data_IF_350449759809
#
_entry.id   IF_350449759809
#
_cell.length_a   1.000
_cell.length_b   1.000
_cell.length_c   1.000
_cell.angle_alpha   90.00
_cell.angle_beta   90.00
_cell.angle_gamma   90.00
#
_symmetry.space_group_name_H-M   'P 1'
#
loop_
_entity.id
_entity.type
_entity.pdbx_description
1 polymer ?
#
# COMPACT_ATOMS: atom_id res chain seq x y z
N UNK A 1 14.02 10.35 -5.38
CA UNK A 1 14.06 8.88 -5.97
C UNK A 1 14.73 9.03 -7.45
N UNK A 2 15.41 8.63 -7.15
CA UNK A 2 16.20 7.81 -8.97
C UNK A 2 15.99 6.90 -9.51
N UNK A 3 14.99 7.08 -10.38
CA UNK A 3 14.38 6.14 -11.23
C UNK A 3 14.77 4.85 -11.67
N UNK A 4 16.16 5.37 -12.64
CA UNK A 4 17.08 4.38 -13.05
C UNK A 4 17.54 3.34 -12.40
N UNK A 5 17.79 3.57 -10.75
CA UNK A 5 18.63 2.52 -9.95
C UNK A 5 17.39 1.72 -9.76
N UNK A 6 16.19 2.35 -8.98
CA UNK A 6 15.06 1.49 -9.26
C UNK A 6 14.59 0.53 -10.14
N UNK A 7 14.57 0.45 -11.04
CA UNK A 7 15.16 -0.34 -12.50
C UNK A 7 15.84 -1.78 -12.56
N UNK A 8 16.69 -0.85 -12.34
CA UNK A 8 18.12 -1.67 -12.15
C UNK A 8 18.51 -2.67 -11.15
N UNK A 9 17.58 -2.36 -9.59
CA UNK A 9 17.29 -3.38 -8.46
C UNK A 9 16.08 -3.85 -9.17
N UNK A 10 15.21 -3.81 -9.57
CA UNK A 10 14.10 -4.88 -9.97
C UNK A 10 14.64 -5.94 -11.00
N UNK A 11 15.87 -5.74 -12.01
CA UNK A 11 16.48 -6.24 -13.15
C UNK A 11 16.95 -7.28 -11.99
N UNK A 12 18.02 -6.82 -10.97
CA UNK A 12 18.82 -7.76 -10.23
C UNK A 12 17.68 -8.80 -9.49
N UNK A 13 16.98 -8.31 -9.26
CA UNK A 13 16.23 -9.19 -8.12
C UNK A 13 15.57 -10.40 -9.66
N UNK A 14 15.42 -10.24 -10.84
CA UNK A 14 14.95 -11.17 -11.88
C UNK A 14 15.96 -11.97 -11.89
N UNK A 15 17.14 -12.13 -11.63
CA UNK A 15 18.28 -12.97 -11.93
C UNK A 15 18.39 -13.77 -11.16
N UNK A 16 17.68 -14.93 -11.36
CA UNK A 16 17.79 -16.79 -10.72
C UNK A 16 19.13 -17.52 -10.63
N UNK A 17 19.27 -17.38 -12.04
CA UNK A 17 20.24 -17.84 -12.85
C UNK A 17 21.16 -17.08 -13.26
N UNK A 18 22.66 -16.88 -12.31
CA UNK A 18 23.69 -15.91 -12.73
C UNK A 18 24.24 -16.68 -13.86
N UNK A 19 24.33 -17.77 -14.51
CA UNK A 19 25.16 -18.25 -15.49
C UNK A 19 24.65 -17.83 -17.05
N UNK A 20 23.22 -18.01 -17.02
CA UNK A 20 22.29 -17.35 -17.99
C UNK A 20 21.83 -15.98 -17.60
N UNK A 21 22.16 -14.79 -17.28
CA UNK A 21 21.52 -13.90 -16.80
C UNK A 21 20.25 -13.15 -17.37
N UNK A 22 19.92 -13.58 -19.06
CA UNK A 22 19.43 -13.12 -20.10
C UNK A 22 18.22 -13.55 -19.97
N UNK A 23 18.52 -14.89 -19.72
CA UNK A 23 17.31 -15.97 -20.19
C UNK A 23 16.67 -16.00 -18.85
N UNK A 24 17.33 -15.90 -17.43
CA UNK A 24 16.86 -15.70 -16.22
C UNK A 24 16.03 -14.69 -16.13
N UNK A 25 16.09 -13.37 -16.57
CA UNK A 25 14.96 -12.16 -16.43
C UNK A 25 13.92 -12.38 -17.26
N UNK A 26 14.25 -13.08 -18.77
CA UNK A 26 12.81 -13.33 -19.12
C UNK A 26 11.74 -14.13 -18.90
N UNK A 27 12.70 -15.46 -18.21
CA UNK A 27 11.71 -16.29 -17.63
C UNK A 27 10.99 -15.67 -16.36
N UNK A 28 11.52 -14.53 -15.68
CA UNK A 28 10.96 -14.51 -14.73
C UNK A 28 9.66 -13.05 -15.05
N UNK A 29 10.16 -12.44 -16.30
CA UNK A 29 9.22 -11.86 -16.87
C UNK A 29 8.01 -12.71 -17.77
N UNK A 30 7.95 -13.77 -17.91
CA UNK A 30 7.10 -14.67 -18.96
C UNK A 30 6.12 -15.15 -17.84
N UNK A 31 6.72 -15.67 -15.88
CA UNK A 31 5.77 -15.72 -15.17
C UNK A 31 5.28 -14.67 -14.67
N UNK A 32 6.16 -13.38 -14.37
CA UNK A 32 4.96 -11.84 -14.29
C UNK A 32 3.83 -11.63 -15.16
N UNK A 33 3.73 -11.65 -16.57
CA UNK A 33 3.08 -11.66 -17.40
C UNK A 33 2.09 -12.47 -17.30
N UNK A 34 1.98 -14.01 -17.34
CA UNK A 34 1.10 -15.03 -16.63
C UNK A 34 0.30 -14.30 -15.49
N UNK A 35 0.81 -14.06 -14.67
CA UNK A 35 0.27 -13.93 -13.21
C UNK A 35 -0.72 -12.45 -13.41
N UNK A 36 -0.01 -11.65 -14.09
CA UNK A 36 -1.06 -10.99 -14.61
C UNK A 36 -2.19 -10.59 -15.35
N UNK A 37 -2.33 -11.39 -16.61
CA UNK A 37 -3.06 -11.87 -17.10
C UNK A 37 -4.06 -12.73 -16.32
N UNK A 38 -3.83 -13.82 -15.72
CA UNK A 38 -4.16 -14.72 -15.20
C UNK A 38 -5.37 -13.85 -13.80
N UNK A 39 -4.61 -12.84 -13.43
CA UNK A 39 -5.37 -12.00 -12.26
C UNK A 39 -6.48 -11.15 -13.18
N UNK A 40 -7.08 -11.14 -13.97
CA UNK A 40 -7.84 -10.09 -15.04
C UNK A 40 -9.27 -11.57 -14.80
N UNK A 41 -8.54 -12.95 -15.15
CA UNK A 41 -9.70 -14.21 -14.99
C UNK A 41 -9.84 -14.25 -13.86
N UNK A 42 -9.05 -14.17 -12.47
CA UNK A 42 -9.45 -15.43 -11.32
C UNK A 42 -10.16 -13.84 -10.38
N UNK A 43 -10.85 -14.24 -9.69
CA UNK A 43 -11.59 -13.37 -8.26
C UNK A 43 -10.01 -12.76 -7.58
N UNK A 44 -10.27 -11.75 -6.78
CA UNK A 44 -9.35 -11.12 -5.73
C UNK A 44 -8.81 -11.58 -5.28
N UNK A 45 -9.50 -12.82 -4.43
CA UNK A 45 -8.60 -14.07 -3.48
C UNK A 45 -7.63 -14.82 -3.91
N UNK A 46 -7.70 -15.35 -4.95
CA UNK A 46 -7.10 -16.03 -5.59
C UNK A 46 -5.82 -15.34 -6.29
N UNK A 47 -4.93 -15.65 -5.41
CA UNK A 47 -3.40 -14.92 -5.44
C UNK A 47 -2.44 -15.37 -6.98
N UNK A 48 -3.14 -14.92 -8.17
CA UNK A 48 -2.21 -15.48 -9.11
C UNK A 48 -0.96 -14.45 -9.63
N UNK A 49 -0.75 -13.63 -8.71
CA UNK A 49 0.18 -12.69 -8.98
C UNK A 49 1.44 -12.42 -7.36
N UNK A 50 2.82 -12.04 -7.91
CA UNK A 50 3.59 -12.12 -6.84
C UNK A 50 3.26 -11.06 -6.05
N UNK A 51 2.61 -10.77 -4.77
CA UNK A 51 2.63 -9.17 -4.32
C UNK A 51 3.79 -8.88 -4.22
N UNK A 52 3.80 -7.71 -4.87
CA UNK A 52 4.89 -6.19 -4.99
C UNK A 52 5.08 -6.11 -3.30
N UNK A 53 6.31 -5.63 -3.01
CA UNK A 53 6.54 -5.34 -1.54
C UNK A 53 5.37 -3.48 -0.99
N UNK A 54 5.02 -3.23 -2.05
CA UNK A 54 3.79 -2.59 -1.47
C UNK A 54 2.63 -2.86 -2.06
N UNK A 55 2.64 -3.77 -2.63
CA UNK A 55 1.07 -4.50 -2.51
C UNK A 55 0.78 -4.47 -1.48
N UNK A 56 0.28 -3.57 -1.00
CA UNK A 56 -0.67 -3.19 0.39
C UNK A 56 -2.17 -4.26 -0.13
N UNK A 57 -1.99 -5.22 -0.48
CA UNK A 57 -3.24 -6.22 0.01
C UNK A 57 -3.26 -6.04 1.38
N UNK A 58 -3.74 -5.59 1.94
CA UNK A 58 -4.58 -4.51 2.86
C UNK A 58 -5.22 -5.08 2.85
N UNK A 59 -6.26 -6.06 2.84
CA UNK A 59 -7.28 -6.78 3.37
C UNK A 59 -8.57 -6.31 2.76
N UNK A 60 -9.05 -6.84 1.89
CA UNK A 60 -10.64 -6.50 2.14
C UNK A 60 -11.52 -6.49 3.32
N UNK A 61 -10.81 -5.89 4.04
CA UNK A 61 -11.77 -4.78 5.41
C UNK A 61 -12.64 -3.75 4.28
N UNK A 62 -13.31 -4.09 3.93
CA UNK A 62 -14.60 -3.51 3.68
C UNK A 62 -14.63 -1.88 3.46
N UNK A 63 -14.68 -1.42 2.28
CA UNK A 63 -14.78 -0.25 1.96
C UNK A 63 -16.10 0.50 2.46
N UNK A 64 -16.31 0.15 3.24
CA UNK A 64 -17.89 0.08 4.32
C UNK A 64 -18.27 1.95 4.83
N UNK A 65 -17.21 2.66 5.16
CA UNK A 65 -17.12 3.43 5.65
C UNK A 65 -16.72 4.52 4.57
N UNK A 66 -17.18 5.30 3.80
CA UNK A 66 -17.01 6.76 3.68
C UNK A 66 -17.03 8.19 4.08
N UNK A 67 -16.85 7.39 5.89
CA UNK A 67 -16.60 8.07 6.86
C UNK A 67 -14.98 9.08 6.32
N UNK A 68 -14.73 10.31 6.45
CA UNK A 68 -13.41 10.82 6.30
C UNK A 68 -12.50 10.27 7.72
N UNK A 69 -12.63 9.64 8.51
CA UNK A 69 -12.29 9.20 9.69
C UNK A 69 -11.63 7.76 9.47
N UNK A 70 -12.31 7.05 8.80
CA UNK A 70 -11.83 5.77 8.04
C UNK A 70 -10.60 5.53 7.13
N UNK A 71 -10.07 6.41 7.11
CA UNK A 71 -8.57 5.99 5.74
C UNK A 71 -7.61 5.97 6.59
N UNK A 72 -7.35 4.32 5.84
CA UNK A 72 -6.38 3.62 6.48
C UNK A 72 -5.06 4.43 6.10
N UNK A 73 -4.18 4.71 7.18
CA UNK A 73 -2.89 5.45 6.86
C UNK A 73 -2.27 4.30 7.57
N UNK A 74 -0.89 4.18 6.43
CA UNK A 74 0.22 3.41 6.77
C UNK A 74 1.27 4.17 7.48
N UNK A 75 1.27 3.89 9.75
CA UNK A 75 2.44 4.42 10.17
C UNK A 75 3.84 4.16 9.49
N UNK A 76 4.92 4.88 8.92
CA UNK A 76 6.18 5.08 9.04
C UNK A 76 6.89 5.21 9.89
N UNK A 77 8.10 4.33 10.41
CA UNK A 77 9.49 4.29 10.74
C UNK A 77 9.14 4.24 11.96
N UNK A 78 9.97 4.21 12.77
CA UNK A 78 10.07 3.53 14.21
C UNK A 78 9.06 3.84 15.05
N UNK A 79 7.96 3.33 15.65
CA UNK A 79 6.84 3.86 16.53
C UNK A 79 7.43 4.12 18.25
N UNK A 80 7.25 4.87 18.71
CA UNK A 80 7.52 4.65 20.32
C UNK A 80 5.98 4.72 20.83
N UNK A 81 5.89 4.23 21.79
CA UNK A 81 4.35 4.09 22.80
C UNK A 81 4.53 5.42 23.80
N UNK A 82 3.87 6.26 23.86
CA UNK A 82 3.65 7.44 24.68
C UNK A 82 2.18 8.20 24.99
N UNK A 83 2.12 8.02 26.26
CA UNK A 83 0.90 8.59 26.68
C UNK A 83 0.47 10.37 25.91
N UNK A 84 -0.65 10.72 25.44
CA UNK A 84 -0.97 12.07 24.93
C UNK A 84 -1.46 12.65 26.07
N UNK A 85 -0.65 14.14 25.91
CA UNK A 85 -1.12 15.38 27.07
C UNK A 85 -2.49 15.56 26.66
N UNK A 86 -3.01 15.78 28.01
CA UNK A 86 -4.14 16.53 27.51
C UNK A 86 -4.80 17.42 26.70
N UNK A 87 -3.83 18.54 26.26
CA UNK A 87 -3.61 19.63 25.32
C UNK A 87 -3.87 18.85 24.03
N UNK A 88 -3.08 17.68 23.94
CA UNK A 88 -2.84 16.77 22.66
C UNK A 88 -3.97 16.59 22.42
N UNK A 89 -4.87 16.10 23.14
CA UNK A 89 -6.11 15.51 23.03
C UNK A 89 -7.10 16.38 22.52
N UNK A 90 -6.98 17.47 23.42
CA UNK A 90 -8.43 18.46 23.08
C UNK A 90 -7.81 19.11 21.62
N UNK A 91 -6.56 19.38 21.26
CA UNK A 91 -6.18 19.56 19.59
C UNK A 91 -6.65 18.48 18.69
N UNK A 92 -6.71 16.99 18.86
CA UNK A 92 -7.16 16.44 18.07
C UNK A 92 -8.49 16.32 17.98
N UNK A 93 -9.37 16.56 19.61
CA UNK A 93 -10.68 16.31 19.23
C UNK A 93 -10.76 17.65 18.62
N UNK A 94 -10.76 19.17 18.54
CA UNK A 94 -10.52 20.49 17.55
C UNK A 94 -10.72 19.80 16.25
N UNK A 95 -9.12 19.09 15.84
CA UNK A 95 -8.93 19.12 14.55
C UNK A 95 -10.30 18.21 13.77
N UNK A 96 -10.64 17.17 14.55
CA UNK A 96 -11.61 16.62 13.90
C UNK A 96 -13.03 17.16 13.97
N UNK A 97 -12.91 17.39 14.57
CA UNK A 97 -14.48 18.36 14.65
C UNK A 97 -14.20 20.11 13.73
N UNK A 98 -13.21 19.93 13.37
CA UNK A 98 -12.90 21.26 12.47
C UNK A 98 -12.57 21.06 11.02
N UNK A 99 -12.71 19.52 10.76
CA UNK A 99 -12.03 18.68 9.29
C UNK A 99 -13.19 18.15 8.86
N UNK A 100 -14.30 17.73 9.23
CA UNK A 100 -15.29 16.56 9.28
C UNK A 100 -16.48 17.37 8.67
N UNK A 101 -16.76 16.71 7.32
CA UNK A 101 -18.10 17.29 6.88
C UNK A 101 -19.24 17.24 7.34
N UNK A 102 -19.73 16.39 8.41
CA UNK A 102 -20.65 15.70 9.33
C UNK A 102 -21.22 17.64 10.14
N UNK A 103 -19.61 17.99 11.07
CA UNK A 103 -19.85 19.24 11.80
C UNK A 103 -19.89 20.19 10.98
N UNK A 104 -19.51 20.61 9.70
CA UNK A 104 -19.78 21.55 8.62
C UNK A 104 -20.88 22.39 8.96
N UNK A 105 -22.35 21.95 8.60
CA UNK A 105 -23.21 22.61 9.00
C UNK A 105 -23.73 23.51 10.22
N UNK A 106 -23.00 23.11 11.62
CA UNK A 106 -23.38 23.00 12.77
C UNK A 106 -22.31 25.10 12.50
N UNK A 107 -21.90 25.15 11.63
CA UNK A 107 -21.07 26.44 11.99
C UNK A 107 -21.27 27.50 12.13
N UNK A 108 -22.77 27.91 11.98
CA UNK A 108 -23.31 28.82 12.06
C UNK A 108 -23.71 29.72 12.99
#
# INVERSE_FOLDING_TARGET
>A
MYPFKRFLSELKKKVKNKAHIEASIVEEYIVEEIGWFTSHYFEPHVTCKQPTRNDDLTREHERISRDILNHPGRPSGASKKRYESGQERHMMETYVLCNSEVVAPYYE
#
